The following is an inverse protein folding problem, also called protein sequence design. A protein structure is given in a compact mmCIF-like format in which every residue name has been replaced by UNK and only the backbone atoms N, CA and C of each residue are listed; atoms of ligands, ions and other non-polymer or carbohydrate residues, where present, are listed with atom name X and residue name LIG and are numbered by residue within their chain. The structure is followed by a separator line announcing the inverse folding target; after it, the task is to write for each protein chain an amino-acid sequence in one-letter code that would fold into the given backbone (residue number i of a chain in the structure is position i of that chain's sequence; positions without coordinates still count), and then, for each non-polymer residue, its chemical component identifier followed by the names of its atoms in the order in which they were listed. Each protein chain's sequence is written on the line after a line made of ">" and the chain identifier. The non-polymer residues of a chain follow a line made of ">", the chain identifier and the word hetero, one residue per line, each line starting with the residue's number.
data_IF_611436791746
#
_entry.id   IF_611436791746
#
_cell.length_a   1.000
_cell.length_b   1.000
_cell.length_c   1.000
_cell.angle_alpha   90.00
_cell.angle_beta   90.00
_cell.angle_gamma   90.00
#
_symmetry.space_group_name_H-M   'P 1'
#
loop_
_entity.id
_entity.type
_entity.pdbx_description
1 polymer ?
#
# COMPACT_ATOMS: atom_id res chain seq x y z
N UNK A 1 2.08 -4.91 -15.98
CA UNK A 1 2.85 -4.93 -14.13
C UNK A 1 0.88 -4.90 -13.66
N UNK A 2 1.13 -5.73 -12.48
CA UNK A 2 -0.38 -5.61 -11.49
C UNK A 2 -0.81 -4.28 -11.06
N UNK A 3 -1.98 -3.58 -11.10
CA UNK A 3 -2.16 -2.51 -10.91
C UNK A 3 -3.36 -2.62 -9.45
N UNK A 4 -3.38 -1.57 -9.09
CA UNK A 4 -4.40 -1.78 -7.94
C UNK A 4 -5.39 -0.88 -8.05
N UNK A 5 -6.45 -1.33 -8.10
CA UNK A 5 -7.72 -0.49 -8.47
C UNK A 5 -9.00 -0.25 -7.86
N UNK A 6 -9.01 -0.71 -6.28
CA UNK A 6 -9.65 -0.69 -5.22
C UNK A 6 -9.31 -1.60 -4.43
N UNK A 7 -8.98 -0.55 -2.70
CA UNK A 7 -9.02 -1.30 -1.72
C UNK A 7 -10.67 -1.01 -0.68
N UNK A 8 -10.94 -1.92 -0.02
CA UNK A 8 -12.07 -1.94 0.99
C UNK A 8 -11.04 -2.27 2.24
N UNK A 9 -11.44 -1.28 3.13
CA UNK A 9 -10.76 -0.86 4.59
C UNK A 9 -12.38 -1.23 5.18
N UNK A 10 -11.95 -2.13 6.32
CA UNK A 10 -12.67 -2.25 7.31
C UNK A 10 -11.70 -1.67 8.72
N UNK A 11 -12.67 -1.12 9.45
CA UNK A 11 -11.17 -0.45 10.88
C UNK A 11 -12.47 -0.54 11.93
N UNK A 12 -12.26 -1.31 13.39
CA UNK A 12 -12.58 -0.80 14.35
C UNK A 12 -11.52 -0.29 15.29
N UNK A 13 -12.18 1.02 15.14
CA UNK A 13 -11.09 1.66 16.55
C UNK A 13 -12.34 2.39 17.29
N UNK A 14 -13.43 1.87 18.19
CA UNK A 14 -14.22 2.10 18.64
C UNK A 14 -15.07 3.27 18.10
N UNK A 15 -15.04 4.52 18.93
CA UNK A 15 -16.28 5.46 18.82
C UNK A 15 -15.29 6.51 17.73
N UNK A 16 -15.81 6.85 16.68
CA UNK A 16 -15.27 7.56 15.76
C UNK A 16 -16.14 8.83 15.58
N UNK A 17 -14.74 10.25 16.44
CA UNK A 17 -15.53 11.41 16.99
C UNK A 17 -15.70 12.04 15.36
N UNK A 18 -14.75 11.89 14.99
CA UNK A 18 -14.66 12.88 13.40
C UNK A 18 -14.87 11.92 12.35
N UNK A 19 -15.79 11.78 11.47
CA UNK A 19 -15.89 10.22 10.43
C UNK A 19 -15.44 10.58 9.22
N UNK A 20 -15.44 12.25 8.81
CA UNK A 20 -14.67 12.85 7.95
C UNK A 20 -12.59 12.61 7.97
N UNK A 21 -12.52 13.17 8.62
CA UNK A 21 -10.93 12.90 9.01
C UNK A 21 -10.08 11.69 9.41
N UNK A 22 -11.78 10.33 9.86
CA UNK A 22 -10.94 9.23 9.86
C UNK A 22 -10.75 8.67 9.01
N UNK A 23 -11.65 9.02 7.41
CA UNK A 23 -11.72 8.44 6.42
C UNK A 23 -10.71 8.74 5.73
N UNK A 24 -9.98 10.24 5.94
CA UNK A 24 -8.59 10.53 4.94
C UNK A 24 -7.52 9.65 5.57
N UNK A 25 -7.76 9.83 7.23
CA UNK A 25 -6.60 9.12 7.49
C UNK A 25 -6.48 7.45 7.19
N UNK A 26 -7.01 6.44 7.10
CA UNK A 26 -7.78 5.35 6.82
C UNK A 26 -7.04 5.05 5.69
N UNK A 27 -7.54 6.40 4.55
CA UNK A 27 -7.26 6.38 2.90
C UNK A 27 -5.61 6.62 2.76
N UNK A 28 -5.14 7.80 3.64
CA UNK A 28 -3.77 7.99 3.32
C UNK A 28 -2.88 6.61 3.86
N UNK A 29 -3.36 6.29 4.92
CA UNK A 29 -2.43 4.77 5.71
C UNK A 29 -2.89 3.88 4.38
N UNK A 30 -3.45 3.87 3.59
CA UNK A 30 -3.78 2.28 2.98
C UNK A 30 -2.74 2.66 1.51
N UNK A 31 -3.25 4.49 1.22
CA UNK A 31 -2.06 4.70 -0.33
C UNK A 31 -0.44 4.54 0.18
N UNK A 32 -0.32 4.76 1.57
CA UNK A 32 0.84 5.18 1.87
C UNK A 32 1.88 3.24 1.93
N UNK A 33 0.78 2.35 2.70
CA UNK A 33 0.83 0.83 2.41
C UNK A 33 1.23 0.12 0.98
N UNK A 34 0.45 0.88 -0.26
CA UNK A 34 0.34 0.15 -1.16
C UNK A 34 1.65 0.95 -1.62
N UNK A 35 1.96 2.25 -1.67
CA UNK A 35 3.07 2.63 -1.96
C UNK A 35 4.47 2.19 -2.00
N UNK A 36 4.86 1.69 -0.61
CA UNK A 36 5.60 1.06 -0.15
C UNK A 36 5.48 -0.39 -0.43
N UNK A 37 4.59 -1.53 -0.61
CA UNK A 37 4.68 -2.39 -0.95
C UNK A 37 5.08 -2.76 -2.94
N UNK A 38 4.16 -1.71 -3.35
CA UNK A 38 4.27 -1.96 -4.92
C UNK A 38 5.27 -1.01 -5.33
N UNK A 39 6.22 0.00 -4.79
CA UNK A 39 7.08 0.98 -5.53
C UNK A 39 8.40 1.09 -4.57
N UNK A 40 8.30 1.29 -2.82
CA UNK A 40 9.13 1.84 -2.51
C UNK A 40 10.56 0.75 -2.33
N UNK A 41 11.38 2.05 -2.77
CA UNK A 41 13.18 0.80 -2.83
C UNK A 41 14.27 1.52 -2.59
N UNK A 42 14.47 1.55 -1.20
CA UNK A 42 15.42 2.16 -0.57
C UNK A 42 16.90 1.07 -0.63
N UNK A 43 18.11 1.64 -1.62
CA UNK A 43 19.10 0.58 -1.43
C UNK A 43 20.43 1.48 -1.09
N UNK A 44 21.38 0.85 -0.33
CA UNK A 44 22.33 1.44 0.44
C UNK A 44 23.76 0.57 -0.36
N UNK A 45 24.89 1.36 -0.18
CA UNK A 45 26.05 1.38 -1.28
C UNK A 45 26.90 1.86 -0.01
N UNK A 46 28.08 1.22 0.20
CA UNK A 46 28.86 1.23 1.08
C UNK A 46 28.56 2.15 2.74
N UNK A 47 27.24 1.38 2.77
CA UNK A 47 26.38 1.70 4.66
C UNK A 47 25.69 3.17 4.00
N UNK A 48 25.59 3.44 2.66
CA UNK A 48 24.78 4.78 2.59
C UNK A 48 23.60 4.58 1.54
N UNK A 49 22.60 5.67 1.91
CA UNK A 49 21.49 5.30 1.06
C UNK A 49 22.27 5.75 -0.21
N UNK A 50 21.70 5.25 -1.31
CA UNK A 50 21.64 5.53 -2.58
C UNK A 50 20.80 6.11 -3.23
N UNK A 51 19.21 6.54 -2.77
CA UNK A 51 18.40 7.46 -2.47
C UNK A 51 18.81 8.41 -1.83
N UNK A 52 18.89 10.06 -1.70
CA UNK A 52 19.10 11.12 -1.14
C UNK A 52 17.81 11.98 -1.17
N UNK A 53 16.48 11.76 -2.14
CA UNK A 53 15.57 12.71 -2.36
C UNK A 53 14.66 11.95 -2.08
N UNK A 54 12.84 12.37 -2.57
CA UNK A 54 12.53 12.44 -3.25
C UNK A 54 12.41 12.68 -4.90
N UNK A 55 13.12 12.57 -5.32
CA UNK A 55 13.87 13.03 -6.91
C UNK A 55 14.29 11.23 -7.62
N UNK A 56 15.27 10.92 -6.37
CA UNK A 56 15.45 9.03 -6.54
C UNK A 56 14.49 8.08 -5.68
N UNK A 57 13.89 8.61 -4.67
CA UNK A 57 13.65 7.58 -3.91
C UNK A 57 11.55 7.63 -4.48
N UNK A 58 11.07 6.43 -5.56
CA UNK A 58 9.88 6.92 -5.88
C UNK A 58 8.34 6.34 -4.75
N UNK A 59 7.85 7.08 -4.60
CA UNK A 59 6.39 7.15 -4.18
C UNK A 59 5.41 6.92 -5.19
N UNK A 60 4.41 6.37 -4.73
CA UNK A 60 2.92 6.45 -5.23
C UNK A 60 2.34 7.68 -6.31
N UNK A 61 2.28 7.46 -7.43
CA UNK A 61 1.64 8.19 -8.54
C UNK A 61 0.20 9.01 -8.20
N UNK A 62 -0.58 10.00 -7.95
CA UNK A 62 -2.04 10.28 -8.33
C UNK A 62 -2.81 9.64 -9.13
N UNK A 63 -2.08 9.21 -10.38
CA UNK A 63 -2.68 8.17 -11.38
C UNK A 63 -2.26 6.49 -11.45
N UNK A 64 -1.75 6.60 -10.17
CA UNK A 64 -1.63 5.20 -9.02
C UNK A 64 -2.70 4.56 -8.09
N UNK A 65 -2.58 5.79 -7.90
CA UNK A 65 -3.44 5.30 -6.58
C UNK A 65 -4.94 5.11 -6.76
N UNK A 66 -5.28 3.65 -6.36
CA UNK A 66 -6.42 3.00 -5.80
C UNK A 66 -7.77 3.79 -5.33
N UNK A 67 -8.55 3.49 -5.78
CA UNK A 67 -10.09 3.99 -4.95
C UNK A 67 -10.41 3.39 -3.56
N UNK A 68 -9.96 3.66 -2.45
CA UNK A 68 -10.41 3.23 -1.21
C UNK A 68 -11.31 3.64 -0.05
N UNK A 69 -12.44 2.84 -0.61
CA UNK A 69 -13.84 2.52 0.33
C UNK A 69 -13.30 2.16 1.95
N UNK A 70 -13.61 3.50 2.92
CA UNK A 70 -13.23 2.99 4.35
C UNK A 70 -14.96 2.30 4.89
N UNK A 71 -15.05 1.97 5.64
CA UNK A 71 -15.80 1.32 6.57
C UNK A 71 -15.71 1.49 7.93
N UNK A 72 -16.28 2.15 9.09
CA UNK A 72 -16.16 1.56 10.09
C UNK A 72 -16.92 0.81 10.97
N UNK A 73 -16.30 -0.06 12.09
CA UNK A 73 -17.45 -0.85 12.95
C UNK A 73 -18.00 -0.05 13.87
N UNK A 74 -19.07 0.02 13.82
CA UNK A 74 -19.93 0.98 15.20
C UNK A 74 -19.60 0.40 16.18
N UNK A 75 -19.86 0.85 17.44
CA UNK A 75 -19.95 0.23 18.60
C UNK A 75 -19.67 1.43 19.56
N UNK A 76 -20.14 1.17 21.01
CA UNK A 76 -19.70 2.21 21.81
C UNK A 76 -18.22 2.01 23.10
N UNK A 77 -17.04 1.43 22.32
CA UNK A 77 -15.97 1.29 22.85
C UNK A 77 -15.16 2.63 23.24
N UNK A 78 -14.23 2.87 23.60
CA UNK A 78 -13.44 3.68 23.52
C UNK A 78 -12.45 4.01 22.32
N UNK A 79 -12.16 5.62 22.11
CA UNK A 79 -11.31 5.70 20.85
C UNK A 79 -10.23 4.87 20.84
N UNK A 80 -9.36 4.21 19.87
CA UNK A 80 -8.19 3.79 19.76
C UNK A 80 -7.41 4.88 18.57
N UNK A 81 -6.01 4.92 18.59
CA UNK A 81 -5.43 5.22 18.25
C UNK A 81 -6.29 5.19 16.17
N UNK A 82 -5.79 6.15 15.35
CA UNK A 82 -6.11 5.54 13.97
C UNK A 82 -4.90 6.58 13.30
N UNK A 83 -4.29 6.34 13.76
CA UNK A 83 -2.62 7.41 13.00
C UNK A 83 -2.21 6.43 11.83
N UNK A 84 -1.53 5.30 12.74
CA UNK A 84 -1.33 4.17 10.89
C UNK A 84 -1.58 3.31 10.90
N UNK A 85 -2.83 2.65 11.77
CA UNK A 85 -3.60 0.91 11.49
C UNK A 85 -3.46 0.69 10.16
N UNK A 86 -4.02 2.01 9.49
CA UNK A 86 -3.99 1.38 7.56
C UNK A 86 -2.95 1.26 6.96
N UNK A 87 -1.62 1.44 7.04
CA UNK A 87 -1.17 1.06 6.46
C UNK A 87 -0.07 -0.68 6.57
N UNK A 88 -0.09 -1.45 7.75
CA UNK A 88 0.38 -2.01 7.97
C UNK A 88 0.06 -3.88 7.22
N UNK A 89 -1.25 -3.54 7.41
CA UNK A 89 -2.07 -4.68 6.22
C UNK A 89 -1.75 -4.36 5.15
N UNK A 90 -1.89 -2.99 4.41
CA UNK A 90 -2.12 -2.92 2.92
C UNK A 90 -1.19 -3.77 2.07
N UNK A 91 -0.05 -4.24 2.55
CA UNK A 91 1.39 -5.17 1.71
C UNK A 91 0.63 -5.92 1.63
N UNK A 92 0.14 -7.23 2.30
CA UNK A 92 -0.48 -8.18 2.56
C UNK A 92 -1.41 -8.19 1.49
N UNK A 93 -2.80 -7.38 2.19
CA UNK A 93 -3.63 -7.77 1.16
C UNK A 93 -3.34 -7.33 -0.37
N UNK A 94 -1.97 -6.30 -0.80
CA UNK A 94 -2.07 -6.76 -2.12
C UNK A 94 -1.34 -7.91 -2.86
N UNK A 95 -0.26 -8.19 -1.84
CA UNK A 95 0.41 -9.62 -1.72
C UNK A 95 -0.76 -10.32 -2.48
N UNK A 96 -1.73 -10.64 -1.36
CA UNK A 96 -2.91 -11.70 -1.70
C UNK A 96 -3.63 -11.61 -3.06
N UNK A 97 -4.16 -10.45 -3.54
CA UNK A 97 -4.74 -9.72 -4.64
C UNK A 97 -3.72 -10.22 -5.84
N UNK A 98 -2.50 -9.72 -5.82
CA UNK A 98 -1.96 -10.82 -7.10
C UNK A 98 -1.70 -11.70 -6.75
N UNK A 99 -1.60 -12.47 -5.99
CA UNK A 99 -1.47 -13.87 -6.29
C UNK A 99 -3.29 -14.48 -6.33
N UNK A 100 -4.03 -13.90 -6.20
CA UNK A 100 -5.27 -14.58 -6.55
C UNK A 100 -5.69 -13.78 -8.09
N UNK A 101 -5.24 -12.83 -8.32
CA UNK A 101 -5.35 -12.30 -10.16
C UNK A 101 -4.28 -13.19 -10.98
N UNK A 102 -3.30 -13.56 -10.41
CA UNK A 102 -1.70 -13.69 -11.66
C UNK A 102 -1.10 -15.35 -11.03
N UNK A 103 -1.79 -15.65 -9.91
CA UNK A 103 -1.44 -17.46 -9.64
C UNK A 103 -0.11 -17.01 -8.95
N UNK A 104 0.71 -16.10 -8.67
CA UNK A 104 2.15 -15.77 -8.64
C UNK A 104 2.26 -15.75 -6.69
N UNK A 105 2.86 -15.78 -6.48
CA UNK A 105 3.39 -15.21 -5.23
C UNK A 105 4.26 -14.53 -5.14
N UNK A 106 4.18 -13.46 -4.33
CA UNK A 106 5.01 -11.97 -4.29
C UNK A 106 5.69 -12.12 -2.98
N UNK A 107 6.83 -12.35 -2.47
CA UNK A 107 7.22 -12.18 -1.07
C UNK A 107 8.61 -11.22 -1.31
N UNK A 108 9.25 -10.03 -2.03
CA UNK A 108 9.89 -9.44 -1.90
C UNK A 108 9.49 -8.08 -2.15
N UNK A 109 9.54 -7.10 -1.43
CA UNK A 109 9.02 -5.41 -1.69
C UNK A 109 10.17 -4.72 -2.44
N UNK A 110 9.93 -4.05 -3.84
CA UNK A 110 9.01 -3.71 -4.01
C UNK A 110 8.01 -4.94 -4.83
N UNK A 111 7.02 -5.14 -4.94
CA UNK A 111 6.28 -6.22 -5.89
C UNK A 111 6.55 -5.81 -7.35
N UNK A 112 6.38 -4.55 -7.95
CA UNK A 112 6.55 -4.27 -8.90
C UNK A 112 8.24 -4.88 -9.72
N UNK A 113 9.35 -5.34 -8.87
CA UNK A 113 10.43 -5.80 -9.64
C UNK A 113 10.17 -7.39 -9.64
N UNK A 114 9.19 -7.92 -9.27
CA UNK A 114 8.94 -9.34 -9.42
C UNK A 114 8.07 -9.34 -10.63
N UNK A 115 7.93 -8.26 -11.13
CA UNK A 115 7.11 -8.50 -12.78
C UNK A 115 7.85 -7.85 -13.78
N UNK A 116 8.98 -7.00 -13.56
CA UNK A 116 10.05 -6.20 -14.67
C UNK A 116 10.91 -7.62 -15.50
N UNK A 117 10.98 -8.39 -14.87
CA UNK A 117 12.31 -9.81 -15.76
C UNK A 117 10.80 -10.22 -16.38
N UNK A 118 9.51 -10.44 -16.81
CA UNK A 118 9.07 -10.56 -17.54
C UNK A 118 8.48 -10.46 -18.88
N UNK A 119 8.63 -8.73 -18.84
CA UNK A 119 8.48 -7.98 -20.12
C UNK A 119 9.58 -8.77 -21.58
N UNK A 120 10.80 -8.88 -21.22
CA UNK A 120 11.91 -9.11 -21.64
C UNK A 120 11.71 -10.68 -22.60
N UNK A 121 10.76 -11.12 -21.59
CA UNK A 121 10.67 -12.73 -22.48
C UNK A 121 9.38 -12.95 -23.18
N UNK A 122 9.11 -12.01 -23.68
CA UNK A 122 8.00 -11.99 -24.58
C UNK A 122 8.20 -11.67 -25.80
N UNK A 123 9.19 -11.24 -25.92
CA UNK A 123 10.04 -10.63 -27.33
C UNK A 123 11.25 -11.68 -27.28
N UNK A 124 10.74 -13.00 -28.32
CA UNK A 124 11.94 -13.76 -28.59
C UNK A 124 10.93 -14.80 -29.80
#
# INVERSE_FOLDING_TARGET
>A
LPVVTKVVAAVDCGIVVNPTGAINQVQGGVLDGIGHAMYGDLTFEDGKPSNKNFDTYRLIRMNETPQVEVHFVENELSPTGLGEPGLPPAGGAVANAIHKALGKRVYKQPFVKEFENISDKIVG
#
